data_IF_767181427364
#
_entry.id   IF_767181427364
#
_cell.length_a   1.000
_cell.length_b   1.000
_cell.length_c   1.000
_cell.angle_alpha   90.00
_cell.angle_beta   90.00
_cell.angle_gamma   90.00
#
_symmetry.space_group_name_H-M   'P 1'
#
loop_
_entity.id
_entity.type
_entity.pdbx_description
1 polymer ?
#
# COMPACT_ATOMS: atom_id res chain seq x y z
N UNK A 1 20.66 8.29 -57.96
CA UNK A 1 20.06 7.62 -56.51
C UNK A 1 20.86 8.73 -55.45
N UNK A 2 19.59 9.71 -55.10
CA UNK A 2 18.70 9.01 -54.22
C UNK A 2 19.51 8.85 -52.89
N UNK A 3 19.50 9.83 -51.69
CA UNK A 3 18.71 9.88 -50.95
C UNK A 3 19.00 11.49 -49.94
N UNK A 4 18.45 13.01 -50.24
CA UNK A 4 18.70 13.87 -48.95
C UNK A 4 17.30 13.48 -48.12
N UNK A 5 17.55 13.49 -46.79
CA UNK A 5 16.68 13.09 -45.75
C UNK A 5 15.73 14.90 -45.54
N UNK A 6 15.18 15.79 -46.28
CA UNK A 6 14.61 16.59 -45.68
C UNK A 6 14.03 16.87 -44.30
N UNK A 7 14.53 17.51 -43.33
CA UNK A 7 14.04 17.80 -42.06
C UNK A 7 12.62 18.17 -42.01
N UNK A 8 11.63 18.17 -41.97
CA UNK A 8 10.53 18.10 -41.92
C UNK A 8 10.55 19.57 -40.05
N UNK A 9 10.53 20.63 -40.67
CA UNK A 9 9.59 21.09 -39.24
C UNK A 9 7.97 21.06 -39.37
N UNK A 10 7.67 20.52 -38.00
CA UNK A 10 6.35 20.22 -38.13
C UNK A 10 6.16 21.42 -36.37
N UNK A 11 5.68 22.46 -37.13
CA UNK A 11 5.18 23.37 -36.31
C UNK A 11 4.08 23.45 -35.51
N UNK A 12 3.55 23.92 -34.54
CA UNK A 12 2.23 24.11 -33.26
C UNK A 12 1.15 22.75 -33.10
N UNK A 13 1.60 22.32 -32.10
CA UNK A 13 -0.03 22.78 -31.12
C UNK A 13 0.03 22.11 -30.18
N UNK A 14 0.40 23.47 -29.40
CA UNK A 14 0.18 23.37 -27.69
C UNK A 14 -1.20 22.92 -27.30
N UNK A 15 -1.54 21.70 -27.20
CA UNK A 15 -2.87 21.25 -26.12
C UNK A 15 -2.51 21.37 -25.41
N UNK A 16 -2.91 22.95 -24.56
CA UNK A 16 -3.69 23.51 -23.38
C UNK A 16 -4.63 22.01 -22.67
N UNK A 17 -4.22 21.10 -21.99
CA UNK A 17 -5.10 20.61 -21.70
C UNK A 17 -6.11 21.35 -20.77
N UNK A 18 -7.16 21.36 -21.31
CA UNK A 18 -8.15 22.25 -20.34
C UNK A 18 -8.88 21.05 -19.50
N UNK A 19 -8.06 20.99 -18.41
CA UNK A 19 -8.89 20.57 -17.50
C UNK A 19 -10.90 20.75 -16.96
N UNK A 20 -11.27 20.24 -17.43
CA UNK A 20 -12.72 20.30 -18.03
C UNK A 20 -13.35 19.99 -16.45
N UNK A 21 -13.75 20.82 -15.99
CA UNK A 21 -14.08 20.81 -14.50
C UNK A 21 -15.44 20.19 -14.86
N UNK A 22 -15.80 18.75 -14.18
CA UNK A 22 -15.77 17.69 -13.45
C UNK A 22 -17.11 18.27 -12.92
N UNK A 23 -18.16 18.07 -13.63
CA UNK A 23 -19.58 18.34 -13.11
C UNK A 23 -19.34 18.16 -11.52
N UNK A 24 -20.46 18.68 -10.67
CA UNK A 24 -20.57 18.38 -9.51
C UNK A 24 -21.30 16.54 -10.06
N UNK A 25 -22.05 16.70 -10.65
CA UNK A 25 -23.21 14.87 -11.02
C UNK A 25 -21.47 14.07 -10.92
N UNK A 26 -20.99 14.39 -12.04
CA UNK A 26 -19.90 13.21 -12.86
C UNK A 26 -18.93 13.59 -11.68
N UNK A 27 -18.19 14.32 -10.68
CA UNK A 27 -17.41 13.96 -9.92
C UNK A 27 -18.11 13.17 -8.35
N UNK A 28 -19.33 13.39 -8.26
CA UNK A 28 -20.14 12.63 -7.33
C UNK A 28 -20.48 11.58 -7.68
N UNK A 29 -20.55 10.45 -9.11
CA UNK A 29 -20.56 9.40 -9.31
C UNK A 29 -19.05 8.69 -9.67
N UNK A 30 -17.71 9.39 -9.32
CA UNK A 30 -16.90 8.74 -9.98
C UNK A 30 -16.24 8.56 -7.90
N UNK A 31 -16.93 9.12 -7.21
CA UNK A 31 -17.05 9.15 -5.14
C UNK A 31 -17.38 7.67 -5.37
N UNK A 32 -18.51 8.28 -5.76
CA UNK A 32 -19.30 6.67 -5.19
C UNK A 32 -19.23 5.43 -6.23
N UNK A 33 -18.33 5.51 -7.19
CA UNK A 33 -17.70 4.64 -7.70
C UNK A 33 -16.67 4.00 -6.73
N UNK A 34 -15.70 4.91 -6.45
CA UNK A 34 -14.74 4.75 -5.29
C UNK A 34 -15.18 4.20 -4.26
N UNK A 35 -16.41 4.79 -3.53
CA UNK A 35 -17.09 4.03 -2.21
C UNK A 35 -17.53 2.51 -2.55
N UNK A 36 -17.77 2.35 -3.74
CA UNK A 36 -18.06 0.87 -4.21
C UNK A 36 -16.77 -0.01 -4.25
N UNK A 37 -16.43 0.49 -4.89
CA UNK A 37 -14.76 -0.59 -5.17
C UNK A 37 -14.30 -0.63 -3.75
N UNK A 38 -13.85 0.60 -2.75
CA UNK A 38 -13.81 0.01 -1.64
C UNK A 38 -14.30 -1.30 -0.21
N UNK A 39 -16.01 -0.50 -0.78
CA UNK A 39 -16.61 -1.78 -0.09
C UNK A 39 -16.08 -3.45 -0.80
N UNK A 40 -16.02 -3.55 -1.95
CA UNK A 40 -15.41 -4.71 -2.55
C UNK A 40 -14.26 -5.37 -1.70
N UNK A 41 -13.04 -3.86 -1.78
CA UNK A 41 -11.84 -4.98 -1.13
C UNK A 41 -11.93 -4.78 0.29
N UNK A 42 -12.91 -3.69 1.39
CA UNK A 42 -13.32 -4.19 3.04
C UNK A 42 -13.69 -5.82 2.75
N UNK A 43 -14.86 -6.10 1.90
CA UNK A 43 -15.33 -7.72 2.11
C UNK A 43 -14.65 -8.70 2.13
N UNK A 44 -12.90 -8.51 1.69
CA UNK A 44 -12.19 -9.44 1.55
C UNK A 44 -11.32 -9.63 2.99
N UNK A 45 -11.79 -8.75 3.95
CA UNK A 45 -11.20 -9.04 4.87
C UNK A 45 -12.11 -8.79 6.20
N UNK A 46 -12.78 -9.45 6.61
CA UNK A 46 -13.47 -9.79 7.75
C UNK A 46 -12.71 -9.83 9.11
N UNK A 47 -13.47 -8.53 10.07
CA UNK A 47 -12.95 -8.97 11.17
C UNK A 47 -14.05 -9.38 12.17
N UNK A 48 -13.55 -10.61 13.31
CA UNK A 48 -14.98 -11.30 13.78
C UNK A 48 -16.02 -11.08 13.22
N UNK A 49 -16.07 -12.12 11.91
CA UNK A 49 -17.56 -12.18 11.10
C UNK A 49 -17.90 -11.27 10.43
N UNK A 50 -18.22 -9.94 10.46
CA UNK A 50 -18.18 -9.11 9.77
C UNK A 50 -16.77 -8.03 9.00
N UNK A 51 -17.36 -7.47 7.59
CA UNK A 51 -16.42 -6.46 7.01
C UNK A 51 -17.23 -5.15 6.93
N UNK A 52 -15.80 -4.08 6.77
CA UNK A 52 -16.42 -2.37 6.94
C UNK A 52 -17.40 -2.39 5.24
N UNK A 53 -18.18 -2.00 5.81
CA UNK A 53 -18.86 -1.10 4.59
C UNK A 53 -18.95 0.51 4.46
N UNK A 54 -19.39 0.75 3.29
CA UNK A 54 -19.18 2.74 3.53
C UNK A 54 -20.29 3.36 2.92
N UNK A 55 -21.00 4.12 2.64
CA UNK A 55 -21.89 5.05 1.94
C UNK A 55 -21.66 6.48 2.27
N UNK A 56 -21.97 6.86 1.24
CA UNK A 56 -22.32 8.39 1.15
C UNK A 56 -23.34 8.99 1.78
N UNK A 57 -23.40 9.81 2.54
CA UNK A 57 -24.23 10.27 3.40
C UNK A 57 -24.39 12.10 3.44
N UNK A 58 -25.38 12.55 3.27
CA UNK A 58 -25.71 13.74 2.72
C UNK A 58 -26.09 14.70 4.13
N UNK A 59 -25.72 15.81 4.07
CA UNK A 59 -26.16 16.67 5.06
C UNK A 59 -27.31 17.41 5.22
N UNK A 60 -28.08 17.16 6.18
CA UNK A 60 -29.62 18.33 5.90
C UNK A 60 -29.48 19.27 5.60
N UNK A 61 -28.22 20.32 5.69
CA UNK A 61 -28.31 21.60 4.89
C UNK A 61 -27.89 21.35 3.66
N UNK A 62 -27.30 20.35 3.26
CA UNK A 62 -27.04 19.93 1.79
C UNK A 62 -28.33 20.08 1.03
N UNK A 63 -29.36 19.85 1.45
CA UNK A 63 -31.30 20.25 0.37
C UNK A 63 -31.15 21.81 0.10
N UNK A 64 -30.32 22.94 1.13
CA UNK A 64 -30.74 24.37 0.87
C UNK A 64 -28.81 24.60 0.13
N UNK A 65 -28.22 23.53 -0.30
CA UNK A 65 -27.02 24.83 -0.70
C UNK A 65 -26.43 23.72 -2.10
N UNK A 66 -27.27 22.37 -2.64
CA UNK A 66 -26.47 21.67 -3.62
C UNK A 66 -27.11 22.86 -4.81
N UNK A 67 -28.03 23.14 -5.16
CA UNK A 67 -28.24 24.37 -5.63
C UNK A 67 -27.22 25.10 -6.44
N UNK A 68 -26.44 25.83 -5.44
CA UNK A 68 -25.50 26.87 -5.66
C UNK A 68 -24.25 25.44 -5.92
N UNK A 69 -23.84 24.14 -5.74
CA UNK A 69 -23.03 23.50 -5.88
C UNK A 69 -22.98 22.94 -6.84
N UNK A 70 -23.85 23.14 -8.10
CA UNK A 70 -23.72 22.40 -8.84
C UNK A 70 -22.80 23.10 -10.62
N UNK A 71 -22.32 23.90 -10.33
CA UNK A 71 -21.12 24.25 -10.85
C UNK A 71 -19.44 24.12 -10.37
N UNK A 72 -19.19 23.12 -9.26
CA UNK A 72 -17.81 22.89 -8.47
C UNK A 72 -17.82 21.28 -7.84
N UNK A 73 -16.72 21.13 -7.93
CA UNK A 73 -16.61 20.11 -7.41
C UNK A 73 -17.19 19.04 -6.37
N UNK A 74 -16.96 18.19 -5.90
CA UNK A 74 -17.56 17.22 -4.59
C UNK A 74 -16.30 17.40 -3.30
N UNK A 75 -15.61 17.56 -3.95
CA UNK A 75 -14.71 17.97 -2.90
C UNK A 75 -14.97 19.00 -2.49
N UNK A 76 -15.54 20.59 -2.75
CA UNK A 76 -15.81 21.34 -2.32
C UNK A 76 -17.35 21.00 -1.68
N UNK A 77 -18.29 20.62 -1.79
CA UNK A 77 -19.36 20.04 -1.01
C UNK A 77 -18.95 19.13 0.14
N UNK A 78 -17.34 18.33 0.00
CA UNK A 78 -17.19 18.10 1.17
C UNK A 78 -16.43 18.59 2.24
N UNK A 79 -15.86 19.60 1.83
CA UNK A 79 -14.41 20.38 2.43
C UNK A 79 -16.06 21.37 3.16
N UNK A 80 -17.05 21.95 3.20
CA UNK A 80 -18.18 22.39 3.58
C UNK A 80 -19.33 21.67 4.63
N UNK A 81 -18.94 20.17 4.58
CA UNK A 81 -19.78 19.71 5.21
C UNK A 81 -20.86 19.05 4.47
N UNK A 82 -21.28 19.16 3.33
CA UNK A 82 -22.28 18.84 2.99
C UNK A 82 -22.41 17.28 2.78
N UNK A 83 -21.32 16.58 2.11
CA UNK A 83 -20.77 15.50 2.20
C UNK A 83 -20.04 15.08 3.16
N UNK A 84 -20.35 13.65 3.54
CA UNK A 84 -19.44 12.55 4.34
C UNK A 84 -20.04 11.02 4.20
N UNK A 85 -18.48 10.06 4.51
CA UNK A 85 -18.93 9.02 4.48
C UNK A 85 -19.33 8.27 5.87
N UNK A 86 -20.06 7.31 5.47
CA UNK A 86 -20.66 6.74 6.90
C UNK A 86 -19.91 5.57 6.32
N UNK A 87 -18.75 4.80 7.62
CA UNK A 87 -18.69 3.70 7.94
C UNK A 87 -18.84 2.83 8.55
N UNK A 88 -19.73 1.47 8.69
CA UNK A 88 -20.35 0.72 9.26
C UNK A 88 -19.64 -0.52 9.31
N UNK A 89 -19.92 -1.24 10.09
CA UNK A 89 -19.68 -2.68 10.27
C UNK A 89 -20.91 -3.80 9.82
N UNK A 90 -20.83 -4.52 8.95
CA UNK A 90 -22.08 -5.10 7.53
C UNK A 90 -21.13 -6.79 8.22
N UNK A 91 -22.29 -7.40 8.01
CA UNK A 91 -22.59 -9.02 9.18
C UNK A 91 -22.51 -10.02 7.77
N UNK A 92 -22.18 -11.05 7.39
CA UNK A 92 -22.45 -11.76 6.38
C UNK A 92 -23.88 -12.33 6.11
N UNK A 93 -24.57 -12.31 6.97
CA UNK A 93 -25.79 -13.19 7.71
C UNK A 93 -27.33 -12.33 6.72
N UNK A 94 -26.94 -11.45 5.63
CA UNK A 94 -27.87 -10.45 5.09
C UNK A 94 -29.36 -10.28 5.91
N UNK A 95 -29.75 -10.23 7.71
CA UNK A 95 -30.20 -9.84 8.46
C UNK A 95 -29.54 -9.03 8.66
N UNK A 96 -29.39 -7.34 8.45
CA UNK A 96 -29.03 -5.57 8.64
C UNK A 96 -29.06 -5.84 9.66
N UNK A 97 -27.89 -5.98 10.58
CA UNK A 97 -27.73 -4.98 12.10
C UNK A 97 -26.60 -4.31 11.76
N UNK A 98 -26.82 -3.40 10.85
CA UNK A 98 -26.11 -2.40 10.34
C UNK A 98 -25.50 -1.86 12.44
N UNK A 99 -24.22 -2.10 12.55
CA UNK A 99 -23.74 -1.88 13.30
C UNK A 99 -24.15 -0.45 14.39
N UNK A 100 -24.29 -0.49 15.91
CA UNK A 100 -25.31 0.52 16.01
C UNK A 100 -24.45 1.65 16.39
N UNK A 101 -22.77 1.50 15.90
CA UNK A 101 -21.60 2.68 15.56
C UNK A 101 -21.62 3.18 14.03
N UNK A 102 -21.67 3.79 13.73
CA UNK A 102 -21.83 4.18 12.42
C UNK A 102 -20.18 5.42 13.16
N UNK A 103 -19.44 5.23 12.11
CA UNK A 103 -18.33 6.61 11.85
C UNK A 103 -18.40 7.08 10.63
N UNK A 104 -18.04 8.97 11.07
CA UNK A 104 -18.02 9.63 10.08
C UNK A 104 -16.89 9.68 9.53
N UNK A 105 -16.20 9.76 8.22
CA UNK A 105 -15.36 10.51 7.46
C UNK A 105 -15.63 11.59 6.19
N UNK A 106 -14.72 12.43 6.36
CA UNK A 106 -15.06 13.08 5.58
C UNK A 106 -14.19 12.63 4.15
N UNK A 107 -13.88 13.36 2.63
CA UNK A 107 -13.07 13.02 1.74
C UNK A 107 -12.03 13.16 2.01
N UNK A 108 -11.39 13.80 3.11
CA UNK A 108 -10.12 13.89 3.09
C UNK A 108 -9.52 12.35 3.91
N UNK A 109 -10.66 11.95 4.68
CA UNK A 109 -10.04 10.79 5.48
C UNK A 109 -10.37 9.63 4.71
N UNK A 110 -11.22 9.86 3.69
CA UNK A 110 -11.50 8.50 2.79
C UNK A 110 -10.23 8.36 1.76
N UNK A 111 -10.15 9.62 1.19
CA UNK A 111 -9.06 9.44 -0.10
C UNK A 111 -7.43 9.58 0.48
N UNK A 112 -7.25 9.93 1.60
CA UNK A 112 -5.58 10.06 2.20
C UNK A 112 -5.60 8.96 3.12
N UNK A 113 -6.70 8.04 4.07
CA UNK A 113 -6.16 7.14 4.86
C UNK A 113 -6.82 6.02 4.60
N UNK A 114 -8.32 5.62 4.36
CA UNK A 114 -9.07 4.75 4.27
C UNK A 114 -8.93 3.75 2.95
N UNK A 115 -9.37 4.89 1.98
CA UNK A 115 -8.92 4.33 0.51
C UNK A 115 -7.37 3.91 0.07
N UNK A 116 -6.32 4.37 0.51
CA UNK A 116 -5.08 3.97 0.27
C UNK A 116 -5.08 3.01 1.33
N UNK A 117 -5.38 2.36 2.10
CA UNK A 117 -5.11 1.69 2.91
C UNK A 117 -5.37 -0.23 2.55
N UNK A 118 -6.81 0.29 2.02
CA UNK A 118 -7.71 -0.77 1.28
C UNK A 118 -6.11 -1.38 0.13
N UNK A 119 -6.24 0.03 -0.40
CA UNK A 119 -5.37 -0.53 -1.78
C UNK A 119 -4.07 -0.68 -1.50
N UNK A 120 -3.15 -1.01 -0.68
CA UNK A 120 -2.55 -1.36 0.19
C UNK A 120 -2.17 -2.69 0.38
N UNK A 121 -3.68 -3.24 1.32
CA UNK A 121 -3.79 -4.65 1.54
C UNK A 121 -4.24 -5.20 0.06
N UNK A 122 -4.59 -4.85 -0.48
CA UNK A 122 -4.95 -5.60 -1.92
C UNK A 122 -3.56 -5.84 -3.07
N UNK A 123 -2.99 -4.44 -3.55
CA UNK A 123 -2.07 -4.56 -3.73
C UNK A 123 -0.41 -5.32 -3.40
N UNK A 124 -0.71 -5.77 -1.80
CA UNK A 124 -0.22 -7.05 -1.93
C UNK A 124 -0.73 -8.48 -2.07
N UNK A 125 -1.66 -8.51 -2.76
CA UNK A 125 -2.61 -9.21 -3.40
C UNK A 125 -2.74 -9.28 -4.86
N UNK A 126 -1.47 -8.59 -5.44
CA UNK A 126 -1.17 -8.59 -7.08
C UNK A 126 -0.17 -9.66 -7.28
N UNK A 127 -0.16 -10.98 -6.92
CA UNK A 127 0.22 -12.42 -6.53
C UNK A 127 1.44 -12.19 -8.46
N UNK A 128 1.30 -11.92 -9.66
CA UNK A 128 1.61 -11.57 -10.19
C UNK A 128 3.43 -10.57 -10.27
N UNK A 129 3.57 -9.93 -9.76
CA UNK A 129 4.62 -9.00 -9.42
C UNK A 129 5.18 -9.85 -8.30
N UNK A 130 4.28 -10.33 -7.38
CA UNK A 130 5.57 -11.21 -6.58
C UNK A 130 5.36 -12.11 -6.82
N UNK A 131 5.00 -13.14 -7.26
CA UNK A 131 5.46 -14.24 -8.26
C UNK A 131 6.44 -14.00 -9.76
N UNK A 132 6.23 -12.66 -10.24
CA UNK A 132 7.23 -12.60 -11.14
C UNK A 132 8.71 -12.14 -10.33
N UNK A 133 8.70 -11.80 -9.33
CA UNK A 133 9.82 -11.30 -8.53
C UNK A 133 10.63 -12.38 -7.90
N UNK A 134 9.64 -13.25 -7.57
CA UNK A 134 10.31 -14.81 -6.38
C UNK A 134 10.58 -15.64 -8.08
N UNK A 135 9.76 -15.93 -8.71
CA UNK A 135 10.28 -16.50 -9.82
C UNK A 135 11.79 -15.94 -10.81
N UNK A 136 11.47 -14.46 -10.74
CA UNK A 136 13.07 -14.06 -11.58
C UNK A 136 14.05 -14.14 -10.36
N UNK A 137 13.89 -14.17 -8.95
CA UNK A 137 14.73 -14.87 -8.19
C UNK A 137 15.26 -15.92 -8.36
N UNK A 138 14.34 -16.84 -8.13
CA UNK A 138 14.48 -18.14 -8.08
C UNK A 138 15.23 -18.79 -9.66
N UNK A 139 15.06 -17.61 -10.37
CA UNK A 139 15.31 -18.28 -12.39
C UNK A 139 16.86 -17.82 -12.12
N UNK A 140 17.47 -16.32 -11.88
CA UNK A 140 18.28 -15.92 -11.44
C UNK A 140 19.61 -16.07 -10.91
N UNK A 141 19.01 -16.72 -9.54
CA UNK A 141 19.87 -17.65 -8.33
C UNK A 141 19.62 -18.63 -8.58
N UNK A 142 19.12 -19.60 -9.30
CA UNK A 142 19.47 -20.96 -9.62
C UNK A 142 20.23 -21.26 -10.98
N UNK A 143 20.20 -20.02 -11.88
CA UNK A 143 20.85 -20.57 -13.25
C UNK A 143 22.07 -20.34 -13.07
N UNK A 144 22.78 -19.90 -11.41
CA UNK A 144 24.08 -19.84 -11.10
C UNK A 144 25.06 -21.15 -10.42
N UNK A 145 23.64 -22.20 -10.51
CA UNK A 145 24.21 -23.45 -9.70
C UNK A 145 23.98 -24.38 -11.03
N UNK A 146 23.78 -24.22 -12.11
CA UNK A 146 23.86 -25.31 -13.34
C UNK A 146 25.35 -25.56 -13.65
N UNK A 147 26.57 -24.54 -13.11
CA UNK A 147 27.87 -24.95 -13.34
C UNK A 147 28.66 -25.99 -12.21
N UNK A 148 27.79 -26.12 -11.14
CA UNK A 148 28.45 -26.54 -10.05
C UNK A 148 27.50 -27.77 -9.31
N UNK A 149 27.49 -29.39 -9.77
CA UNK A 149 26.85 -30.41 -8.87
C UNK A 149 26.97 -30.01 -7.33
N UNK A 150 25.74 -29.87 -7.05
CA UNK A 150 25.37 -30.71 -5.08
C UNK A 150 24.53 -29.79 -4.97
N UNK A 151 23.71 -30.98 -4.60
CA UNK A 151 22.15 -30.19 -3.41
C UNK A 151 22.94 -29.57 -2.27
N UNK A 152 22.53 -28.18 -2.31
CA UNK A 152 22.86 -27.44 -1.37
C UNK A 152 22.14 -27.73 -0.42
N UNK A 153 22.89 -28.39 0.76
CA UNK A 153 22.44 -28.58 1.97
C UNK A 153 21.52 -27.20 2.99
N UNK A 154 20.77 -27.42 3.61
CA UNK A 154 19.92 -26.51 4.80
C UNK A 154 21.53 -25.94 5.64
N UNK A 155 22.41 -27.07 5.68
CA UNK A 155 23.69 -26.01 6.28
C UNK A 155 24.27 -25.33 5.72
N UNK A 156 24.63 -25.44 4.41
CA UNK A 156 25.50 -24.98 3.50
C UNK A 156 24.12 -23.32 3.06
N UNK A 157 22.96 -23.36 3.61
CA UNK A 157 22.56 -21.99 3.68
C UNK A 157 23.09 -21.35 5.50
N UNK A 158 22.66 -21.80 5.83
CA UNK A 158 23.21 -21.49 7.44
C UNK A 158 24.84 -20.59 7.06
N UNK A 159 25.78 -21.17 6.77
CA UNK A 159 26.96 -21.35 6.55
C UNK A 159 26.56 -19.83 6.20
N UNK A 160 26.10 -19.41 4.89
CA UNK A 160 25.79 -18.18 3.61
C UNK A 160 25.34 -16.93 4.67
N UNK A 161 24.64 -17.05 5.70
CA UNK A 161 24.04 -15.77 6.56
C UNK A 161 24.69 -16.05 8.27
N UNK A 162 25.75 -17.08 8.18
CA UNK A 162 26.75 -16.30 9.15
C UNK A 162 27.91 -15.48 8.91
N UNK A 163 28.56 -14.60 9.64
CA UNK A 163 29.50 -13.99 9.68
C UNK A 163 31.02 -14.94 9.27
N UNK A 164 31.24 -14.40 8.15
CA UNK A 164 32.49 -15.18 7.59
C UNK A 164 33.66 -14.63 9.24
N UNK A 165 33.41 -14.25 9.68
CA UNK A 165 34.99 -13.66 10.73
C UNK A 165 34.65 -14.08 12.31
N UNK A 166 32.55 -13.91 12.51
CA UNK A 166 33.19 -14.58 14.19
C UNK A 166 31.93 -15.71 13.70
N UNK A 167 31.58 -16.28 12.76
CA UNK A 167 30.81 -17.32 12.55
C UNK A 167 29.31 -17.15 13.54
N UNK A 168 28.91 -16.18 13.58
CA UNK A 168 27.40 -15.60 14.00
C UNK A 168 26.55 -15.45 13.67
N UNK A 169 25.29 -15.77 13.45
CA UNK A 169 23.74 -15.29 12.35
C UNK A 169 23.68 -14.02 12.53
N UNK A 170 24.49 -12.70 12.70
CA UNK A 170 24.00 -11.24 12.67
C UNK A 170 23.79 -10.50 11.82
N UNK A 171 23.33 -9.71 11.54
CA UNK A 171 22.74 -8.95 10.42
C UNK A 171 24.48 -8.36 9.46
N UNK A 172 24.29 -8.54 8.57
CA UNK A 172 25.63 -8.38 7.57
C UNK A 172 25.43 -7.63 7.00
N UNK A 173 26.41 -6.75 6.56
CA UNK A 173 26.71 -5.43 6.03
C UNK A 173 28.12 -5.90 4.89
N UNK A 174 27.51 -5.21 3.63
CA UNK A 174 28.19 -5.67 2.47
C UNK A 174 29.40 -4.53 2.07
N UNK A 175 30.81 -4.30 1.93
CA UNK A 175 31.60 -3.56 1.72
C UNK A 175 31.29 -3.03 -0.04
N UNK A 176 30.94 -1.63 -0.29
CA UNK A 176 30.61 -1.48 -1.43
C UNK A 176 31.88 -1.42 -2.33
N UNK A 177 32.85 -1.06 -1.91
CA UNK A 177 34.67 -1.52 -2.54
C UNK A 177 34.94 -2.92 -3.35
N UNK A 178 34.34 -3.84 -2.47
CA UNK A 178 34.73 -5.15 -2.91
C UNK A 178 33.70 -6.44 -2.50
N UNK A 179 32.29 -5.94 -1.84
CA UNK A 179 31.04 -7.20 -2.27
C UNK A 179 31.32 -7.85 -1.08
N UNK A 180 32.58 -8.05 -0.46
CA UNK A 180 33.19 -9.00 0.61
C UNK A 180 31.72 -8.25 1.97
N UNK A 181 31.40 -9.51 2.51
CA UNK A 181 30.37 -9.15 4.04
C UNK A 181 30.99 -9.66 5.13
N UNK A 182 30.49 -9.37 5.98
CA UNK A 182 30.57 -9.51 7.45
C UNK A 182 29.69 -8.74 7.94
N UNK A 183 29.62 -9.28 9.75
CA UNK A 183 28.61 -8.33 10.64
C UNK A 183 29.33 -6.94 11.02
N UNK A 184 28.34 -6.17 11.42
CA UNK A 184 28.45 -4.84 11.47
C UNK A 184 29.30 -4.37 12.42
N UNK A 185 29.29 -5.71 13.55
CA UNK A 185 30.56 -5.25 14.71
C UNK A 185 32.17 -6.17 14.61
N UNK A 186 31.88 -7.04 13.11
CA UNK A 186 33.46 -7.05 13.36
C UNK A 186 34.12 -6.38 12.20
N UNK A 187 33.26 -5.65 11.75
CA UNK A 187 33.67 -4.74 10.73
C UNK A 187 34.05 -3.22 11.36
N UNK A 188 33.47 -2.82 12.36
CA UNK A 188 33.89 -1.49 13.43
C UNK A 188 34.87 -2.08 13.88
N UNK A 189 35.05 -3.59 14.29
CA UNK A 189 36.28 -4.11 15.32
C UNK A 189 37.49 -3.86 14.38
N UNK A 190 37.75 -4.54 13.18
CA UNK A 190 38.55 -4.45 12.20
C UNK A 190 38.83 -3.22 11.79
N UNK A 191 38.23 -2.29 11.14
CA UNK A 191 38.04 -0.80 10.69
C UNK A 191 39.14 -0.01 11.48
N UNK A 192 38.65 -0.12 12.85
CA UNK A 192 39.45 0.51 13.72
C UNK A 192 41.29 0.24 14.21
N UNK A 193 41.64 -1.26 13.54
CA UNK A 193 42.80 -1.75 13.73
C UNK A 193 43.64 -1.23 12.19
N UNK A 194 42.51 -1.83 11.05
CA UNK A 194 43.03 -1.80 9.49
C UNK A 194 41.81 -0.97 8.66
N UNK A 195 42.38 0.12 8.00
CA UNK A 195 41.84 0.65 7.11
C UNK A 195 41.82 -0.06 5.53
N UNK A 196 41.41 -1.88 5.28
CA UNK A 196 41.93 -2.41 4.44
C UNK A 196 40.63 -3.73 4.78
N UNK A 197 40.26 -4.25 3.73
CA UNK A 197 38.97 -5.12 3.51
C UNK A 197 40.00 -6.58 4.57
N UNK A 198 39.32 -7.26 5.00
CA UNK A 198 39.53 -8.40 6.02
C UNK A 198 39.50 -9.99 5.07
N UNK A 199 39.00 -9.56 3.61
CA UNK A 199 39.21 -10.54 2.55
C UNK A 199 39.80 -10.43 2.16
N UNK A 200 40.10 -9.32 1.43
CA UNK A 200 41.12 -9.03 0.24
C UNK A 200 41.75 -8.20 0.13
N UNK A 201 41.61 -7.37 1.34
CA UNK A 201 43.03 -6.21 1.78
C UNK A 201 42.67 -5.09 0.79
N UNK A 202 41.94 -4.94 -0.19
CA UNK A 202 40.96 -3.88 -0.68
C UNK A 202 40.80 -3.02 0.52
N UNK A 203 41.18 -1.41 -0.08
CA UNK A 203 41.74 0.05 0.77
C UNK A 203 39.77 0.49 1.59
N UNK A 204 39.98 0.72 2.33
CA UNK A 204 38.62 0.98 3.30
C UNK A 204 38.79 2.62 3.62
N UNK A 205 39.75 3.51 3.43
CA UNK A 205 40.10 4.69 3.73
C UNK A 205 39.18 5.72 3.78
N UNK A 206 38.29 5.28 2.63
CA UNK A 206 37.11 6.27 1.77
C UNK A 206 35.55 5.86 2.18
N UNK A 207 35.72 4.40 3.34
CA UNK A 207 34.03 3.66 3.26
C UNK A 207 34.03 4.13 4.91
N UNK A 208 33.13 4.53 5.29
CA UNK A 208 32.75 4.99 6.66
C UNK A 208 31.48 4.08 6.74
N UNK A 209 30.84 3.63 8.33
CA UNK A 209 29.64 3.25 8.48
C UNK A 209 28.47 3.39 7.02
N UNK A 210 28.28 4.65 7.40
CA UNK A 210 27.22 5.51 6.37
C UNK A 210 27.16 4.55 5.44
N UNK A 211 28.09 4.27 4.82
CA UNK A 211 28.63 4.06 3.05
C UNK A 211 27.97 2.18 2.96
N UNK A 212 28.28 1.79 4.13
CA UNK A 212 27.91 0.13 3.85
C UNK A 212 26.25 -0.34 3.85
N UNK A 213 26.01 -0.92 2.98
CA UNK A 213 25.12 -1.89 2.12
C UNK A 213 24.63 -3.34 3.43
N UNK A 214 23.04 -2.76 3.98
CA UNK A 214 22.81 -3.79 4.84
C UNK A 214 22.74 -5.23 3.76
N UNK A 215 22.72 -5.89 4.19
CA UNK A 215 22.21 -7.25 3.76
C UNK A 215 21.35 -7.74 4.45
N UNK A 216 19.88 -8.13 3.46
CA UNK A 216 18.64 -8.23 4.40
C UNK A 216 18.46 -9.87 3.94
N UNK A 217 18.77 -10.65 4.79
CA UNK A 217 18.39 -12.06 4.98
C UNK A 217 17.10 -12.59 4.66
N UNK A 218 16.98 -13.62 3.93
CA UNK A 218 16.09 -14.42 3.29
C UNK A 218 14.56 -14.08 5.27
N UNK A 219 15.25 -14.21 5.58
CA UNK A 219 14.54 -14.74 6.73
C UNK A 219 13.93 -12.90 7.45
N UNK A 220 14.72 -12.41 7.41
CA UNK A 220 14.25 -10.72 7.68
C UNK A 220 13.18 -10.17 7.20
N UNK A 221 13.21 -10.72 5.88
CA UNK A 221 11.90 -10.26 4.96
C UNK A 221 10.54 -10.57 5.62
N UNK A 222 10.27 -9.76 6.21
CA UNK A 222 9.00 -10.31 7.02
C UNK A 222 7.87 -10.64 5.86
N UNK A 223 7.08 -11.34 6.31
CA UNK A 223 6.44 -12.45 5.61
C UNK A 223 5.10 -11.54 5.41
N UNK A 224 4.76 -11.48 4.36
CA UNK A 224 4.33 -10.55 3.35
C UNK A 224 2.36 -10.39 4.15
N UNK A 225 2.23 -11.55 4.73
CA UNK A 225 0.68 -11.81 5.74
C UNK A 225 1.10 -11.03 7.27
N UNK A 226 2.61 -11.00 7.51
CA UNK A 226 2.24 -10.67 8.63
C UNK A 226 2.32 -9.14 8.34
N UNK A 227 3.07 -8.27 7.46
CA UNK A 227 2.55 -7.10 6.96
C UNK A 227 1.97 -6.71 6.63
N UNK A 228 0.45 -7.71 5.94
CA UNK A 228 -0.57 -7.29 6.33
C UNK A 228 -1.57 -7.43 7.43
N UNK A 229 -1.30 -8.19 8.37
CA UNK A 229 -2.11 -8.76 9.49
C UNK A 229 -1.72 -7.48 10.14
N UNK A 230 -0.77 -6.58 10.19
CA UNK A 230 -0.36 -5.08 11.13
C UNK A 230 -1.05 -3.98 10.05
N UNK A 231 -1.20 -4.19 8.80
CA UNK A 231 -1.43 -2.69 8.50
C UNK A 231 -3.12 -2.77 8.20
N UNK A 232 -3.65 -4.30 8.52
CA UNK A 232 -4.99 -4.56 8.78
C UNK A 232 -5.62 -3.87 10.14
N UNK A 233 -4.73 -4.12 10.99
CA UNK A 233 -4.36 -3.79 12.40
C UNK A 233 -4.99 -2.17 12.45
N UNK A 234 -4.15 -1.47 11.70
CA UNK A 234 -3.46 -0.01 11.80
C UNK A 234 -5.19 0.43 11.22
N UNK A 235 -5.71 -0.12 9.83
CA UNK A 235 -6.86 0.47 9.39
C UNK A 235 -7.72 0.76 10.23
N UNK A 236 -8.35 -1.00 11.07
CA UNK A 236 -9.52 -0.82 11.68
C UNK A 236 -8.90 0.28 12.95
N UNK A 237 -8.10 0.24 13.79
CA UNK A 237 -7.73 1.40 14.43
C UNK A 237 -7.98 2.52 14.47
N UNK A 238 -7.83 3.27 12.91
CA UNK A 238 -8.18 4.55 12.63
C UNK A 238 -9.38 4.49 12.21
N UNK A 239 -10.15 3.30 11.90
CA UNK A 239 -11.57 3.53 11.95
C UNK A 239 -12.36 4.07 13.06
N UNK A 240 -12.13 3.38 14.06
CA UNK A 240 -12.67 3.25 15.44
C UNK A 240 -11.92 4.50 15.98
N UNK A 241 -11.27 5.19 15.43
CA UNK A 241 -10.77 6.47 15.54
C UNK A 241 -12.08 8.03 15.58
N UNK A 242 -12.51 7.54 14.24
CA UNK A 242 -12.80 8.56 13.33
C UNK A 242 -14.48 8.95 14.48
N UNK A 243 -14.90 9.97 14.33
CA UNK A 243 -15.94 10.86 14.74
C UNK A 243 -17.73 9.73 15.12
N UNK A 244 -17.96 9.44 15.76
CA UNK A 244 -19.21 8.70 15.96
C UNK A 244 -20.55 9.77 15.42
N UNK A 245 -20.92 8.74 14.78
CA UNK A 245 -22.39 8.89 14.66
C UNK A 245 -23.46 8.78 15.38
N UNK A 246 -23.90 9.93 15.94
CA UNK A 246 -25.08 9.54 17.09
C UNK A 246 -26.57 9.69 16.77
N UNK A 247 -26.51 8.91 16.48
CA UNK A 247 -28.07 8.24 15.64
C UNK A 247 -29.23 7.15 16.60
N UNK A 248 -29.37 8.23 18.21
CA UNK A 248 -29.81 7.32 19.06
C UNK A 248 -31.15 6.74 18.20
N UNK A 249 -31.07 5.57 18.83
CA UNK A 249 -32.40 4.25 18.49
C UNK A 249 -33.18 4.79 17.42
N UNK A 250 -33.55 3.24 16.32
CA UNK A 250 -33.60 3.06 15.22
C UNK A 250 -34.68 1.99 16.17
N UNK A 251 -36.14 2.46 16.30
CA UNK A 251 -36.79 1.24 16.51
C UNK A 251 -37.08 0.47 15.02
N UNK A 252 -37.40 -0.82 15.12
CA UNK A 252 -38.05 -1.72 14.19
C UNK A 252 -39.23 -1.08 14.00
N UNK A 253 -39.16 -0.79 12.06
CA UNK A 253 -40.80 -0.79 11.94
C UNK A 253 -40.77 -1.62 10.29
N UNK A 254 -40.82 -2.95 10.80
CA UNK A 254 -41.67 -3.90 9.67
C UNK A 254 -42.43 -3.18 8.89
N UNK A 255 -42.68 -2.58 7.84
CA UNK A 255 -43.70 -2.80 6.77
C UNK A 255 -43.94 -2.34 5.31
N UNK A 256 -43.83 -3.16 4.43
CA UNK A 256 -43.43 -2.82 3.04
C UNK A 256 -44.91 -1.89 2.72
N UNK A 257 -44.22 -0.63 1.78
CA UNK A 257 -45.30 0.69 1.20
C UNK A 257 -45.83 -0.16 -0.29
N UNK A 258 -46.43 -1.04 -0.46
CA UNK A 258 -47.32 -1.09 -1.37
C UNK A 258 -47.45 -0.22 -2.54
N UNK A 259 -46.96 0.41 -3.77
CA UNK A 259 -47.33 1.13 -4.24
C UNK A 259 -48.98 0.90 -4.45
N UNK A 260 -49.61 2.24 -5.05
CA UNK A 260 -50.86 2.21 -5.17
C UNK A 260 -51.12 3.36 -5.77
N UNK A 261 -51.54 3.68 -6.67
CA UNK A 261 -51.94 4.77 -8.08
C UNK A 261 -50.73 5.41 -8.68
#
# INVERSE_FOLDING_TARGET
>A
MGFGVKRRKKGGEAEGEGRMRKSFKDSLKALEADIQFANTLASQYPSGGASFQMRLSYSPAAQFFLFLVQWTDCHLAGALGLLRILIYKAYEDGKTTISIYERKASLKEFYGMVFPSLLQLHRGITDVEDRKQKHLCATKYKLKDLTSKGKVSEIDIEREEECGICLEMNSMVVLPNCYHSMCMKCYQDWHARSQSCPFCRDSLKRVNCDDLWIYISSSEINDLASINKENLKRLFIYIESLPLNSRSYIHHISSPLVIAN
#
